data_IF_436147769109
#
_entry.id   IF_436147769109
#
_cell.length_a   1.000
_cell.length_b   1.000
_cell.length_c   1.000
_cell.angle_alpha   90.00
_cell.angle_beta   90.00
_cell.angle_gamma   90.00
#
_symmetry.space_group_name_H-M   'P 1'
#
loop_
_entity.id
_entity.type
_entity.pdbx_description
1 polymer ?
#
# COMPACT_ATOMS: atom_id res chain seq x y z
N UNK A 1 10.42 9.00 -7.65
CA UNK A 1 8.78 8.47 -6.97
C UNK A 1 9.20 6.95 -7.11
N UNK A 2 8.78 6.66 -5.63
CA UNK A 2 9.54 4.89 -5.34
C UNK A 2 7.93 4.40 -6.09
N UNK A 3 7.95 3.13 -6.97
CA UNK A 3 6.60 2.31 -7.45
C UNK A 3 7.50 1.56 -7.40
N UNK A 4 6.10 0.28 -7.08
CA UNK A 4 6.62 -0.93 -7.78
C UNK A 4 5.24 -1.46 -8.29
N UNK A 5 5.18 -2.73 -9.48
CA UNK A 5 4.28 -3.65 -10.09
C UNK A 5 4.18 -4.41 -8.82
N UNK A 6 3.07 -5.53 -8.75
CA UNK A 6 2.95 -6.66 -7.95
C UNK A 6 2.07 -7.37 -9.21
N UNK A 7 1.89 -8.52 -8.95
CA UNK A 7 0.85 -9.07 -9.60
C UNK A 7 -0.24 -10.35 -8.88
N UNK A 8 -0.99 -10.00 -8.28
CA UNK A 8 -1.70 -10.70 -7.40
C UNK A 8 -2.48 -12.26 -8.15
N UNK A 9 -2.74 -13.50 -7.50
CA UNK A 9 -3.60 -14.25 -8.17
C UNK A 9 -4.52 -14.46 -8.64
N UNK A 10 -4.86 -13.51 -9.01
CA UNK A 10 -6.18 -13.33 -10.12
C UNK A 10 -5.63 -12.80 -11.21
N UNK A 11 -4.64 -12.36 -11.38
CA UNK A 11 -4.00 -11.82 -12.31
C UNK A 11 -4.30 -9.96 -12.52
N UNK A 12 -4.48 -9.69 -11.77
CA UNK A 12 -4.61 -8.56 -11.50
C UNK A 12 -3.27 -7.54 -11.16
N UNK A 13 -2.77 -6.87 -12.12
CA UNK A 13 -1.73 -5.77 -11.83
C UNK A 13 -1.60 -4.70 -11.09
N UNK A 14 -1.19 -4.47 -10.18
CA UNK A 14 -1.26 -3.47 -9.24
C UNK A 14 -0.03 -2.74 -9.07
N UNK A 15 -0.09 -1.41 -9.40
CA UNK A 15 1.11 -0.71 -9.35
C UNK A 15 0.38 0.05 -8.09
N UNK A 16 1.68 -0.11 -6.94
CA UNK A 16 1.78 0.57 -5.46
C UNK A 16 3.01 1.80 -5.88
N UNK A 17 2.39 3.02 -5.84
CA UNK A 17 3.25 4.31 -5.56
C UNK A 17 3.25 4.78 -3.83
N UNK A 18 4.67 5.28 -3.60
CA UNK A 18 4.31 5.69 -2.45
C UNK A 18 3.87 6.91 -2.48
N UNK A 19 2.45 7.44 -2.06
CA UNK A 19 2.21 8.55 -1.95
C UNK A 19 3.33 9.65 -1.21
N UNK A 20 3.65 10.58 -1.68
CA UNK A 20 4.09 11.79 -0.99
C UNK A 20 2.50 12.62 -0.35
N UNK A 21 3.17 11.77 1.07
CA UNK A 21 2.05 12.76 2.19
C UNK A 21 2.49 13.92 1.88
N UNK A 22 1.62 14.89 1.22
CA UNK A 22 1.14 15.90 2.23
C UNK A 22 0.75 15.68 3.70
N UNK A 23 1.89 16.63 4.55
CA UNK A 23 2.08 16.04 5.88
C UNK A 23 1.06 16.70 6.16
N UNK A 24 -0.10 15.67 6.33
CA UNK A 24 -1.71 16.07 6.81
C UNK A 24 -2.09 15.22 7.90
N UNK A 25 -1.77 16.19 9.31
CA UNK A 25 -1.84 15.66 10.51
C UNK A 25 -3.30 15.10 11.36
N UNK A 26 -3.66 14.38 10.33
CA UNK A 26 -5.39 13.92 11.03
C UNK A 26 -5.99 12.54 10.93
N UNK A 27 -4.74 11.43 10.40
CA UNK A 27 -5.14 9.79 10.60
C UNK A 27 -3.62 9.24 11.27
N UNK A 28 -3.35 10.21 11.99
CA UNK A 28 -2.16 9.74 13.10
C UNK A 28 -2.48 8.91 14.55
N UNK A 29 -3.41 8.70 14.65
CA UNK A 29 -3.89 8.98 16.13
C UNK A 29 -4.29 7.52 16.76
N UNK A 30 -4.24 6.34 15.85
CA UNK A 30 -4.22 4.88 16.28
C UNK A 30 -3.07 3.81 16.06
N UNK A 31 -1.70 3.98 15.41
CA UNK A 31 -0.93 3.63 15.77
C UNK A 31 0.57 3.44 16.31
N UNK A 32 0.70 3.08 17.33
CA UNK A 32 2.09 3.12 18.30
C UNK A 32 3.04 2.73 16.82
N UNK A 33 4.59 3.60 17.02
CA UNK A 33 5.03 3.50 16.10
C UNK A 33 5.09 4.22 14.89
N UNK A 34 5.29 5.85 15.19
CA UNK A 34 4.81 6.48 14.10
C UNK A 34 6.37 7.33 13.81
N UNK A 35 7.17 6.53 13.69
CA UNK A 35 8.69 7.23 13.33
C UNK A 35 9.18 7.12 11.82
N UNK A 36 8.50 5.89 11.12
CA UNK A 36 9.03 5.69 9.85
C UNK A 36 8.23 4.89 8.76
N UNK A 37 7.12 5.00 9.25
CA UNK A 37 6.08 4.46 7.89
C UNK A 37 5.25 5.96 7.28
N UNK A 38 4.99 4.71 5.31
CA UNK A 38 5.07 5.58 4.91
C UNK A 38 3.84 5.26 4.04
N UNK A 39 2.38 5.72 3.32
CA UNK A 39 1.19 5.32 2.75
C UNK A 39 1.59 5.24 1.44
N UNK A 40 1.37 3.59 0.92
CA UNK A 40 1.25 3.41 -0.17
C UNK A 40 -0.46 3.28 -1.08
N UNK A 41 -0.72 3.64 -2.10
CA UNK A 41 -1.36 3.93 -2.81
C UNK A 41 -1.44 2.66 -3.87
N UNK A 42 -2.02 1.67 -4.02
CA UNK A 42 -2.04 0.44 -4.89
C UNK A 42 -3.67 0.46 -5.63
N UNK A 43 -2.91 0.64 -7.28
CA UNK A 43 -3.84 0.81 -8.17
C UNK A 43 -4.09 -0.23 -8.75
N UNK A 44 -5.04 -1.16 -8.74
CA UNK A 44 -5.38 -2.02 -9.95
C UNK A 44 -5.67 -1.86 -11.67
N UNK A 45 -4.75 -2.35 -12.39
CA UNK A 45 -5.04 -2.68 -13.52
C UNK A 45 -6.51 -2.75 -13.93
N UNK A 46 -7.24 -2.01 -14.22
CA UNK A 46 -8.49 -2.48 -14.78
C UNK A 46 -9.81 -1.95 -13.86
N UNK A 47 -9.36 -0.94 -13.22
CA UNK A 47 -10.31 0.04 -12.61
C UNK A 47 -10.91 -0.29 -11.62
N UNK A 48 -10.48 -1.66 -10.97
CA UNK A 48 -11.36 -1.63 -9.61
C UNK A 48 -10.75 -1.05 -8.74
N UNK A 49 -10.60 -1.01 -7.20
CA UNK A 49 -11.07 -0.05 -6.21
C UNK A 49 -9.43 0.33 -6.08
N UNK A 50 -8.88 0.94 -5.38
CA UNK A 50 -7.76 1.94 -5.16
C UNK A 50 -7.27 1.61 -3.60
N UNK A 51 -6.55 0.49 -3.28
CA UNK A 51 -6.10 0.07 -1.90
C UNK A 51 -4.77 1.29 -1.28
N UNK A 52 -5.61 2.01 -0.27
CA UNK A 52 -4.49 2.59 0.78
C UNK A 52 -3.28 1.53 2.04
N UNK A 53 -2.04 1.49 2.00
CA UNK A 53 -1.53 0.39 2.72
C UNK A 53 -0.64 1.88 3.34
N UNK A 54 -0.29 0.98 4.92
CA UNK A 54 0.60 1.81 5.85
C UNK A 54 1.63 0.73 6.26
N UNK A 55 3.13 1.11 5.22
CA UNK A 55 4.32 0.44 5.27
C UNK A 55 5.57 1.02 5.74
N UNK A 56 6.39 0.25 6.45
CA UNK A 56 7.85 0.92 6.68
C UNK A 56 8.09 1.65 5.56
N UNK A 57 9.02 2.82 5.75
CA UNK A 57 9.53 3.92 4.45
C UNK A 57 10.46 2.89 3.73
N UNK A 58 10.73 1.88 4.06
CA UNK A 58 12.53 0.72 3.05
C UNK A 58 11.52 -0.13 2.62
N UNK A 59 10.08 0.15 2.73
CA UNK A 59 9.28 -1.27 2.24
C UNK A 59 9.58 -1.55 0.82
N UNK A 60 10.35 -0.50 -0.08
CA UNK A 60 11.30 -1.01 -1.39
C UNK A 60 12.11 -2.45 -0.96
N UNK A 61 13.06 -2.18 -0.34
CA UNK A 61 13.99 -3.11 0.41
C UNK A 61 13.34 -4.54 1.09
N UNK A 62 12.52 -4.26 1.90
CA UNK A 62 12.10 -5.23 3.22
C UNK A 62 10.22 -6.04 2.57
N UNK A 63 9.80 -5.47 2.03
CA UNK A 63 8.89 -6.17 1.28
C UNK A 63 8.67 -6.75 0.11
N UNK A 64 8.57 -7.79 0.22
CA UNK A 64 8.23 -9.13 -1.34
C UNK A 64 7.14 -8.89 -1.73
N UNK A 65 6.93 -8.84 -3.21
CA UNK A 65 5.59 -9.05 -3.92
C UNK A 65 4.72 -9.22 -3.34
N UNK A 66 4.90 -10.72 -3.11
CA UNK A 66 3.78 -11.95 -2.26
C UNK A 66 3.34 -10.91 -1.06
N UNK A 67 4.35 -10.27 -0.33
CA UNK A 67 3.72 -9.64 0.93
C UNK A 67 2.68 -8.83 1.41
N UNK A 68 2.97 -7.85 -0.23
CA UNK A 68 1.98 -6.84 -0.75
C UNK A 68 1.03 -6.79 -1.40
N UNK A 69 0.90 -7.73 -1.81
CA UNK A 69 -0.10 -8.62 -2.90
C UNK A 69 -1.29 -9.03 -1.58
N UNK A 70 -0.16 -9.93 -0.36
CA UNK A 70 -1.26 -10.13 0.89
C UNK A 70 -2.01 -8.67 1.24
N UNK A 71 -1.26 -8.14 1.65
CA UNK A 71 -1.60 -6.70 2.65
C UNK A 71 -2.46 -6.31 1.32
N UNK A 72 -2.51 -5.76 -0.06
CA UNK A 72 -3.55 -5.44 -0.59
C UNK A 72 -4.89 -6.42 -0.83
N UNK A 73 -4.58 -7.98 -0.44
CA UNK A 73 -6.46 -8.33 -0.54
C UNK A 73 -6.74 -8.31 1.04
N UNK A 74 -6.23 -8.42 2.33
CA UNK A 74 -6.70 -8.29 3.53
C UNK A 74 -7.20 -6.56 3.24
N UNK A 75 -6.88 -5.44 3.10
CA UNK A 75 -7.57 -4.44 2.75
C UNK A 75 -8.45 -4.13 1.92
N UNK A 76 -8.58 -4.73 0.77
CA UNK A 76 -9.65 -5.30 0.05
C UNK A 76 -10.99 -5.59 0.72
N UNK A 77 -10.83 -6.93 1.60
CA UNK A 77 -11.65 -7.76 2.06
C UNK A 77 -12.26 -7.26 2.77
N UNK A 78 -11.60 -5.96 3.99
CA UNK A 78 -12.14 -5.35 5.34
C UNK A 78 -12.87 -3.73 3.98
N UNK A 79 -12.63 -3.87 2.95
CA UNK A 79 -14.11 -2.71 2.32
C UNK A 79 -14.92 -2.88 1.80
N UNK A 80 -15.41 -4.32 1.87
CA UNK A 80 -16.42 -4.66 1.34
C UNK A 80 -17.22 -5.61 2.63
#
# INVERSE_FOLDING_TARGET
MEQREVTDTENTTWTCVQAYAALGKEVADKAGDADNMVTLVCTPSGGAQTVRLQVPNNWLAELSDEQLVNKISQVQKEQV
#
